data_IF_758920684107
#
_entry.id   IF_758920684107
#
_cell.length_a   1.000
_cell.length_b   1.000
_cell.length_c   1.000
_cell.angle_alpha   90.00
_cell.angle_beta   90.00
_cell.angle_gamma   90.00
#
_symmetry.space_group_name_H-M   'P 1'
#
loop_
_entity.id
_entity.type
_entity.pdbx_description
1 polymer ?
#
# COMPACT_ATOMS: atom_id res chain seq x y z
N UNK A 1 16.00 -5.99 4.15
CA UNK A 1 15.29 -5.52 4.88
C UNK A 1 13.71 -5.23 4.18
N UNK A 2 12.49 -5.19 4.62
CA UNK A 2 11.10 -5.04 3.94
C UNK A 2 10.62 -3.93 4.44
N UNK A 3 9.62 -4.03 3.14
CA UNK A 3 9.23 -2.20 3.36
C UNK A 3 7.56 -2.84 3.13
N UNK A 4 6.66 -1.50 3.89
CA UNK A 4 4.93 -1.77 3.66
C UNK A 4 5.05 -0.61 2.38
N UNK A 5 4.20 -0.39 1.48
CA UNK A 5 3.30 0.58 0.83
C UNK A 5 2.04 0.38 0.79
N UNK A 6 1.74 1.19 1.69
CA UNK A 6 -0.16 1.11 1.77
C UNK A 6 -0.50 2.28 1.69
N UNK A 7 -1.80 2.50 0.94
CA UNK A 7 -2.30 3.05 0.61
C UNK A 7 -3.65 3.21 0.97
N UNK A 8 -4.45 4.26 1.57
CA UNK A 8 -5.92 4.14 2.01
C UNK A 8 -6.82 4.84 0.97
N UNK A 9 -7.96 4.06 0.79
CA UNK A 9 -8.80 5.01 -0.08
C UNK A 9 -10.33 5.63 0.68
N UNK A 10 -10.56 6.67 1.16
CA UNK A 10 -11.91 7.26 1.96
C UNK A 10 -12.45 7.79 0.56
N UNK A 11 -13.45 7.07 0.12
CA UNK A 11 -14.51 7.95 -0.97
C UNK A 11 -16.35 7.41 -0.53
N UNK A 12 -16.68 8.31 -0.25
CA UNK A 12 -18.56 7.71 -0.34
C UNK A 12 -18.99 7.26 -1.15
N UNK A 13 -19.57 6.05 -1.45
CA UNK A 13 -20.48 5.24 -2.39
C UNK A 13 -19.03 3.94 -2.84
N UNK A 14 -18.79 4.07 -2.16
CA UNK A 14 -17.28 2.81 -3.24
C UNK A 14 -17.53 1.44 -3.08
N UNK A 15 -18.92 1.37 -2.49
CA UNK A 15 -18.93 0.07 -2.84
C UNK A 15 -19.42 -0.45 -4.44
N UNK A 16 -20.19 0.84 -5.03
CA UNK A 16 -19.97 0.77 -6.36
C UNK A 16 -19.15 0.66 -7.53
N UNK A 17 -17.31 0.92 -6.88
CA UNK A 17 -16.24 1.35 -7.08
C UNK A 17 -15.22 0.26 -6.67
N UNK A 18 -15.65 -0.90 -6.32
CA UNK A 18 -14.60 -1.95 -5.69
C UNK A 18 -14.10 -2.44 -7.45
N UNK A 19 -14.98 -2.44 -8.52
CA UNK A 19 -13.94 -2.92 -9.76
C UNK A 19 -13.09 -1.49 -9.85
N UNK A 20 -13.34 -0.55 -9.21
CA UNK A 20 -12.23 0.40 -9.80
C UNK A 20 -11.55 0.24 -9.08
N UNK A 21 -10.86 -0.29 -7.80
CA UNK A 21 -10.47 -0.41 -6.91
C UNK A 21 -9.34 -1.32 -7.13
N UNK A 22 -10.48 -2.48 -7.95
CA UNK A 22 -9.74 -3.88 -7.99
C UNK A 22 -8.68 -3.60 -9.59
N UNK A 23 -9.41 -2.76 -10.43
CA UNK A 23 -8.66 -2.16 -11.52
C UNK A 23 -7.02 -1.64 -11.54
N UNK A 24 -7.45 -0.73 -10.27
CA UNK A 24 -5.96 0.42 -9.99
C UNK A 24 -5.02 -0.58 -9.57
N UNK A 25 -5.80 -1.50 -8.32
CA UNK A 25 -4.65 -2.53 -7.92
C UNK A 25 -3.73 -3.15 -8.97
N UNK A 26 -4.43 -3.73 -9.78
CA UNK A 26 -4.30 -4.37 -11.25
C UNK A 26 -3.15 -3.90 -12.26
N UNK A 27 -3.42 -2.41 -12.23
CA UNK A 27 -2.51 -1.52 -12.82
C UNK A 27 -1.33 -1.29 -11.76
N UNK A 28 -1.48 -1.33 -10.88
CA UNK A 28 -0.09 -1.33 -10.08
C UNK A 28 0.91 -2.38 -9.93
N UNK A 29 -0.04 -3.59 -9.96
CA UNK A 29 0.86 -4.82 -9.95
C UNK A 29 1.69 -4.66 -11.25
N UNK A 30 1.07 -4.37 -12.20
CA UNK A 30 1.50 -4.52 -13.81
C UNK A 30 2.67 -3.25 -13.50
N UNK A 31 2.61 -2.25 -12.90
CA UNK A 31 3.90 -1.14 -13.02
C UNK A 31 4.82 -1.48 -12.59
N UNK A 32 4.79 -2.22 -11.29
CA UNK A 32 5.69 -3.08 -10.41
C UNK A 32 6.78 -3.86 -10.73
N UNK A 33 5.72 -4.65 -11.92
CA UNK A 33 6.02 -6.27 -12.47
C UNK A 33 7.55 -5.95 -13.15
N UNK A 34 8.37 -5.27 -13.52
CA UNK A 34 10.01 -5.40 -14.05
C UNK A 34 11.32 -5.16 -12.93
N UNK A 35 10.64 -5.01 -11.72
CA UNK A 35 11.57 -4.78 -10.89
C UNK A 35 11.66 -5.78 -9.94
N UNK A 36 11.20 -6.89 -10.05
CA UNK A 36 11.40 -7.82 -8.87
C UNK A 36 11.32 -9.07 -9.93
N UNK A 37 11.74 -10.40 -10.21
CA UNK A 37 11.03 -11.55 -10.72
C UNK A 37 10.22 -12.25 -10.36
N UNK A 38 10.02 -11.62 -9.05
CA UNK A 38 8.83 -12.70 -8.43
C UNK A 38 7.61 -12.18 -8.81
N UNK A 39 7.51 -10.92 -9.08
CA UNK A 39 6.21 -10.16 -9.43
C UNK A 39 5.78 -10.65 -10.85
N UNK A 40 6.03 -11.45 -11.51
CA UNK A 40 5.77 -11.90 -12.54
C UNK A 40 4.33 -12.87 -12.31
N UNK A 41 4.62 -13.45 -11.03
CA UNK A 41 3.66 -14.52 -10.54
C UNK A 41 3.23 -14.40 -9.63
N UNK A 42 1.44 -14.12 -9.40
CA UNK A 42 0.50 -14.04 -8.02
C UNK A 42 -0.33 -14.87 -8.44
N UNK A 43 -0.38 -15.27 -6.65
CA UNK A 43 -1.39 -16.12 -6.18
C UNK A 43 -1.79 -15.90 -5.02
N UNK A 44 -3.20 -16.40 -5.06
CA UNK A 44 -4.05 -16.46 -3.67
C UNK A 44 -3.12 -17.09 -2.68
N UNK A 45 -2.90 -16.09 -1.61
CA UNK A 45 -2.93 -17.03 -0.67
C UNK A 45 -3.65 -18.04 0.42
N UNK A 46 -3.37 -18.72 1.37
CA UNK A 46 -4.10 -20.22 1.56
C UNK A 46 -3.47 -20.72 2.81
N UNK A 47 -4.29 -21.42 3.73
CA UNK A 47 -4.47 -22.08 5.05
C UNK A 47 -3.11 -22.87 4.79
N UNK A 48 -2.71 -23.66 3.97
CA UNK A 48 -1.08 -24.69 3.67
C UNK A 48 -0.76 -24.36 2.43
N UNK A 49 0.94 -24.61 2.74
CA UNK A 49 1.96 -23.98 1.45
C UNK A 49 1.21 -25.13 0.40
N UNK A 50 0.80 -26.06 0.30
CA UNK A 50 0.40 -27.28 -1.42
C UNK A 50 -1.21 -26.33 -1.59
N UNK A 51 -1.77 -25.73 -0.82
CA UNK A 51 -3.26 -24.96 -1.19
C UNK A 51 -2.58 -23.77 -2.12
N UNK A 52 -1.27 -23.06 -1.39
CA UNK A 52 -1.38 -21.78 -1.54
C UNK A 52 -0.38 -21.86 -3.49
N UNK A 53 0.49 -23.02 -3.38
CA UNK A 53 1.17 -23.32 -4.51
C UNK A 53 0.11 -23.99 -5.84
N UNK A 54 -0.91 -24.81 -5.11
CA UNK A 54 -2.08 -25.13 -6.09
C UNK A 54 -2.74 -24.18 -6.47
N UNK A 55 -2.79 -22.82 -5.89
CA UNK A 55 -3.62 -21.89 -6.20
C UNK A 55 -3.01 -21.34 -7.77
N UNK A 56 -4.23 -20.83 -8.80
CA UNK A 56 -4.06 -20.56 -9.94
C UNK A 56 -3.12 -18.96 -10.15
N UNK A 57 -2.14 -18.95 -10.81
CA UNK A 57 -1.69 -17.41 -11.30
C UNK A 57 -2.51 -16.72 -11.53
N UNK A 58 -2.46 -15.54 -10.99
CA UNK A 58 -3.67 -14.14 -11.84
C UNK A 58 -2.74 -13.27 -13.26
N UNK A 59 -3.23 -13.89 -13.69
CA UNK A 59 -2.43 -13.23 -15.37
C UNK A 59 -2.92 -11.85 -16.28
N UNK A 60 -4.39 -11.74 -15.88
CA UNK A 60 -5.47 -10.85 -16.44
C UNK A 60 -6.27 -10.37 -15.29
N UNK A 61 -7.04 -8.76 -15.25
CA UNK A 61 -7.38 -8.53 -14.72
C UNK A 61 -8.50 -9.04 -14.35
N UNK A 62 -8.99 -9.49 -15.08
CA UNK A 62 -10.62 -10.55 -14.48
C UNK A 62 -10.50 -11.75 -13.87
N UNK A 63 -9.43 -12.59 -13.96
CA UNK A 63 -9.15 -13.19 -12.66
C UNK A 63 -8.82 -12.43 -11.27
N UNK A 64 -8.16 -11.61 -11.18
CA UNK A 64 -8.55 -10.88 -9.77
C UNK A 64 -9.37 -10.26 -9.55
N UNK A 65 -10.52 -9.82 -10.56
CA UNK A 65 -12.06 -9.57 -10.45
C UNK A 65 -12.49 -11.07 -9.78
N UNK A 66 -12.32 -11.83 -10.36
CA UNK A 66 -12.87 -13.09 -10.08
C UNK A 66 -12.73 -13.46 -8.31
N UNK A 67 -11.06 -13.51 -8.58
CA UNK A 67 -10.45 -13.99 -7.14
C UNK A 67 -10.89 -13.07 -6.20
N UNK A 68 -11.20 -11.72 -6.18
CA UNK A 68 -11.99 -11.31 -5.04
C UNK A 68 -13.26 -10.66 -5.10
N UNK A 69 -14.26 -11.02 -5.72
CA UNK A 69 -15.86 -11.34 -6.07
C UNK A 69 -15.68 -12.71 -5.08
N UNK A 70 -15.25 -14.13 -5.79
CA UNK A 70 -15.16 -14.81 -4.82
C UNK A 70 -14.67 -15.18 -3.34
N UNK A 71 -14.11 -14.02 -2.75
CA UNK A 71 -13.50 -14.42 -1.37
C UNK A 71 -14.37 -13.50 -0.63
N UNK A 72 -15.62 -12.47 -1.49
CA UNK A 72 -16.53 -11.93 -0.44
C UNK A 72 -17.79 -12.75 0.51
N UNK A 73 -18.09 -12.26 1.66
CA UNK A 73 -18.78 -13.26 2.27
C UNK A 73 -19.85 -12.26 2.83
N UNK A 74 -21.36 -12.41 1.83
CA UNK A 74 -22.38 -11.52 1.80
C UNK A 74 -22.50 -11.15 3.63
N UNK A 75 -22.41 -11.09 4.51
CA UNK A 75 -21.95 -10.74 5.85
C UNK A 75 -21.10 -10.02 6.36
N UNK A 76 -19.75 -9.84 5.67
CA UNK A 76 -19.00 -8.86 5.68
C UNK A 76 -19.26 -7.59 4.68
N UNK A 77 -18.40 -6.31 5.23
CA UNK A 77 -18.96 -5.13 4.80
C UNK A 77 -18.25 -5.21 3.15
N UNK A 78 -17.54 -5.74 3.40
CA UNK A 78 -16.41 -6.11 1.72
C UNK A 78 -15.42 -7.24 2.10
N UNK A 79 -14.64 -7.71 1.08
CA UNK A 79 -14.33 -8.40 1.05
C UNK A 79 -12.68 -8.02 1.10
N UNK A 80 -11.50 -9.00 1.34
CA UNK A 80 -10.44 -9.18 1.46
C UNK A 80 -9.98 -10.01 0.90
N UNK A 81 -8.61 -9.89 0.01
CA UNK A 81 -7.82 -11.12 -0.20
C UNK A 81 -6.41 -10.62 -0.14
N UNK A 82 -5.61 -11.40 -0.06
CA UNK A 82 -3.86 -11.84 0.22
C UNK A 82 -3.54 -12.19 -1.05
N UNK A 83 -2.96 -11.90 -1.55
CA UNK A 83 -1.59 -11.97 -3.23
C UNK A 83 -0.23 -12.40 -2.27
N UNK A 84 0.26 -13.65 -2.93
CA UNK A 84 1.77 -13.84 -2.64
C UNK A 84 2.12 -14.01 -4.47
N UNK A 85 3.39 -13.05 -3.88
CA UNK A 85 4.58 -13.14 -5.47
C UNK A 85 5.48 -13.98 -5.53
N UNK A 86 6.11 -15.36 -6.72
CA UNK A 86 6.86 -15.74 -6.75
C UNK A 86 6.40 -17.11 -6.11
N UNK A 87 7.53 -18.59 -6.17
CA UNK A 87 7.00 -19.24 -5.39
C UNK A 87 7.00 -19.48 -3.28
N UNK A 88 6.37 -20.03 -2.75
CA UNK A 88 5.82 -19.73 -1.60
C UNK A 88 7.33 -19.70 -0.81
N UNK A 89 8.10 -19.86 -1.32
CA UNK A 89 9.70 -19.72 -0.34
C UNK A 89 10.51 -19.09 -0.79
N UNK A 90 10.40 -18.48 -2.28
CA UNK A 90 10.94 -17.35 -2.91
C UNK A 90 11.49 -16.48 -2.47
N UNK A 91 10.90 -16.06 -1.19
CA UNK A 91 10.73 -14.58 -0.35
C UNK A 91 10.29 -13.52 -1.40
N UNK A 92 9.27 -13.71 -2.03
CA UNK A 92 8.59 -12.99 -3.11
C UNK A 92 7.90 -11.63 -2.04
N UNK A 93 7.32 -10.52 -2.46
CA UNK A 93 6.44 -9.47 -2.25
C UNK A 93 4.83 -10.36 -1.62
N UNK A 94 4.48 -9.61 -1.16
CA UNK A 94 2.98 -9.98 -0.82
C UNK A 94 1.86 -8.49 -1.44
N UNK A 95 0.61 -8.96 -1.58
CA UNK A 95 -0.73 -7.59 -1.99
C UNK A 95 -1.20 -7.89 -1.06
N UNK A 96 -2.07 -7.10 -0.45
CA UNK A 96 -3.64 -7.05 0.09
C UNK A 96 -4.14 -6.17 -0.25
N UNK A 97 -5.45 -6.62 -1.11
CA UNK A 97 -6.77 -6.07 -1.40
C UNK A 97 -7.31 -6.00 -0.31
N UNK A 98 -8.04 -4.77 0.25
CA UNK A 98 -9.62 -4.92 1.33
C UNK A 98 -9.96 -3.83 0.88
N UNK A 99 -11.39 -4.35 0.39
CA UNK A 99 -12.53 -3.70 -0.17
C UNK A 99 -13.68 -3.42 1.22
N UNK A 100 -13.98 -2.08 1.33
CA UNK A 100 -15.38 -1.99 2.11
C UNK A 100 -14.95 -2.04 3.64
N UNK A 101 -13.54 -2.45 4.23
CA UNK A 101 -13.62 -2.88 5.57
C UNK A 101 -12.39 -2.18 6.40
N UNK A 102 -12.32 -1.29 8.01
CA UNK A 102 -13.37 -1.84 8.31
C UNK A 102 -14.99 -0.81 8.08
N UNK A 103 -14.98 0.03 6.87
CA UNK A 103 -16.14 0.60 6.73
C UNK A 103 -16.50 0.55 5.26
N UNK A 104 -18.31 0.42 4.55
CA UNK A 104 -18.34 0.59 3.30
C UNK A 104 -17.37 1.53 2.36
N UNK A 105 -17.07 2.64 2.68
CA UNK A 105 -16.76 3.98 2.25
C UNK A 105 -14.88 3.55 2.07
N UNK A 106 -14.24 2.44 2.39
CA UNK A 106 -12.55 2.72 3.05
C UNK A 106 -12.22 1.35 2.47
N UNK A 107 -11.51 1.92 0.79
CA UNK A 107 -10.84 0.55 0.76
C UNK A 107 -8.78 0.43 1.18
N UNK A 108 -8.15 -0.44 1.10
CA UNK A 108 -6.75 -0.25 1.31
C UNK A 108 -6.07 -1.11 0.39
N UNK A 109 -5.01 -0.73 -0.37
CA UNK A 109 -4.07 -1.42 -1.07
C UNK A 109 -3.00 -1.47 -0.60
N UNK A 110 -2.46 -2.29 -0.34
CA UNK A 110 -0.86 -2.69 0.65
C UNK A 110 0.56 -3.70 0.07
N UNK A 111 0.79 -2.70 0.12
CA UNK A 111 2.46 -4.22 -0.77
C UNK A 111 3.38 -4.38 0.72
N UNK A 112 3.60 -5.69 0.64
CA UNK A 112 5.26 -6.03 1.29
C UNK A 112 5.83 -6.78 0.15
N UNK A 113 6.86 -5.99 0.86
CA UNK A 113 8.17 -6.11 -0.15
C UNK A 113 8.45 -7.98 0.12
N UNK A 114 8.71 -8.34 -0.70
CA UNK A 114 10.45 -9.16 -0.34
C UNK A 114 11.73 -8.56 -0.21
N UNK A 115 12.56 -9.51 0.22
CA UNK A 115 13.90 -8.96 0.97
C UNK A 115 14.34 -7.90 -0.54
N UNK A 116 14.59 -8.53 -2.05
CA UNK A 116 14.99 -7.98 -2.95
C UNK A 116 14.71 -6.62 -3.48
N UNK A 117 13.33 -6.76 -3.06
CA UNK A 117 12.61 -5.91 -3.53
C UNK A 117 13.00 -4.21 -2.57
N UNK A 118 13.10 -4.63 -1.41
CA UNK A 118 12.93 -3.96 0.07
C UNK A 118 14.41 -3.28 0.24
N UNK A 119 15.71 -4.19 -0.29
CA UNK A 119 17.03 -3.83 -0.49
C UNK A 119 16.74 -2.76 -1.37
N UNK A 120 16.32 -2.64 -2.38
CA UNK A 120 16.33 -1.87 -3.79
C UNK A 120 15.67 -0.55 -3.33
N UNK A 121 14.95 -0.49 -2.48
CA UNK A 121 13.89 0.59 -1.44
C UNK A 121 15.17 1.36 -0.35
N UNK A 122 15.88 0.44 0.01
CA UNK A 122 17.37 1.16 1.01
C UNK A 122 18.01 1.69 0.64
N UNK A 123 18.85 1.29 -0.87
CA UNK A 123 20.10 1.50 -1.78
C UNK A 123 19.54 2.73 -2.37
N UNK A 124 18.45 3.01 -3.13
CA UNK A 124 17.90 3.80 -4.16
C UNK A 124 16.58 4.71 -4.33
N UNK A 125 17.09 5.85 -3.31
CA UNK A 125 15.90 6.85 -3.16
C UNK A 125 14.94 7.18 -4.35
N UNK A 126 15.46 7.78 -5.33
CA UNK A 126 15.43 7.21 -6.90
C UNK A 126 13.92 5.86 -6.93
N UNK A 127 14.47 5.14 -7.09
CA UNK A 127 13.31 4.39 -6.83
C UNK A 127 12.18 4.43 -5.51
N UNK A 128 12.40 4.74 -4.97
CA UNK A 128 11.56 4.62 -3.54
C UNK A 128 10.66 5.83 -3.54
N UNK A 129 11.01 7.14 -3.99
CA UNK A 129 10.52 8.73 -4.96
C UNK A 129 9.38 7.77 -5.74
N UNK A 130 10.11 6.95 -6.71
CA UNK A 130 9.58 6.30 -8.50
C UNK A 130 7.94 5.63 -7.58
N UNK A 131 8.50 4.41 -6.79
CA UNK A 131 7.48 3.62 -6.42
C UNK A 131 6.32 4.14 -5.52
N UNK A 132 6.38 4.81 -4.78
CA UNK A 132 4.84 5.86 -3.95
C UNK A 132 4.83 6.90 -4.81
N UNK A 133 5.34 7.41 -5.90
CA UNK A 133 4.70 8.01 -7.10
C UNK A 133 3.93 7.60 -7.60
N UNK A 134 4.42 6.56 -8.30
CA UNK A 134 3.42 5.07 -9.51
C UNK A 134 1.92 5.30 -8.46
N UNK A 135 2.51 4.26 -7.33
CA UNK A 135 1.53 3.77 -6.08
C UNK A 135 0.11 5.54 -5.64
N UNK A 136 0.62 6.17 -5.75
CA UNK A 136 -0.13 7.36 -5.61
C UNK A 136 -0.83 7.52 -6.56
N UNK A 137 -0.38 7.57 -8.12
CA UNK A 137 -0.71 8.35 -8.85
C UNK A 137 -2.00 7.19 -10.31
N UNK A 138 -1.70 5.89 -9.56
CA UNK A 138 -2.60 4.87 -10.23
C UNK A 138 -3.54 4.53 -9.19
N UNK A 139 -3.32 4.75 -8.08
CA UNK A 139 -4.33 4.11 -7.00
C UNK A 139 -4.97 5.57 -6.62
N UNK A 140 -4.69 6.94 -6.29
CA UNK A 140 -5.36 8.09 -6.48
C UNK A 140 -5.77 7.92 -4.53
N UNK A 141 -4.71 7.72 -4.07
CA UNK A 141 -5.51 7.29 -2.24
C UNK A 141 -5.77 8.53 -2.01
N UNK A 142 -6.25 8.85 -0.42
CA UNK A 142 -6.78 9.89 0.50
C UNK A 142 -5.37 10.07 1.21
N UNK A 143 -4.47 8.95 1.82
CA UNK A 143 -3.06 8.82 2.34
C UNK A 143 -2.82 7.85 1.89
N UNK A 144 -1.17 7.91 1.82
CA UNK A 144 -0.46 6.64 1.57
C UNK A 144 1.10 6.71 2.58
N UNK A 145 1.75 5.37 2.90
CA UNK A 145 2.80 5.49 3.03
C UNK A 145 3.89 4.38 2.64
N UNK A 146 5.16 4.92 2.63
CA UNK A 146 6.41 4.02 1.94
C UNK A 146 6.87 3.99 3.75
N UNK A 147 6.61 2.25 4.66
CA UNK A 147 7.34 2.29 5.69
C UNK A 147 8.20 1.18 5.51
N UNK A 148 9.18 1.43 6.66
CA UNK A 148 10.02 0.00 7.09
C UNK A 148 9.34 -0.81 7.86
N UNK A 149 9.19 -1.97 7.72
CA UNK A 149 9.08 -3.08 8.15
C UNK A 149 10.01 -3.07 9.82
N UNK A 150 9.40 -3.31 10.78
CA UNK A 150 9.79 -3.48 12.24
C UNK A 150 9.84 -2.08 12.71
N UNK A 151 9.68 -1.04 12.06
CA UNK A 151 9.92 0.33 12.48
C UNK A 151 8.97 0.22 13.67
N UNK A 152 9.30 1.24 15.57
CA UNK A 152 8.49 1.23 16.43
C UNK A 152 8.01 1.89 15.86
N UNK A 153 6.06 1.17 16.13
CA UNK A 153 4.99 1.96 16.71
C UNK A 153 4.77 3.02 17.80
N UNK A 154 4.31 3.98 17.34
CA UNK A 154 4.18 5.04 19.06
C UNK A 154 3.09 4.64 19.31
N UNK A 155 3.16 4.11 20.73
CA UNK A 155 2.14 3.90 21.83
C UNK A 155 0.69 4.50 21.33
N UNK A 156 0.85 5.97 21.24
CA UNK A 156 -0.41 6.70 21.20
C UNK A 156 -0.62 6.42 19.88
N UNK A 157 -2.08 6.48 19.04
CA UNK A 157 -2.33 6.75 17.48
C UNK A 157 -1.58 7.68 16.84
N UNK A 158 -0.99 7.37 15.50
CA UNK A 158 -0.88 8.67 15.24
C UNK A 158 -1.74 9.47 14.49
N UNK A 159 -1.59 10.80 14.80
CA UNK A 159 -2.50 12.29 14.83
C UNK A 159 -3.10 12.08 13.35
N UNK A 160 -2.72 11.46 12.32
CA UNK A 160 -3.06 11.41 10.77
C UNK A 160 -3.71 9.79 10.84
N UNK A 161 -3.75 9.11 12.17
CA UNK A 161 -4.90 8.26 11.83
C UNK A 161 -4.20 7.00 10.47
N UNK A 162 -2.85 7.23 10.53
CA UNK A 162 -1.91 6.29 9.51
C UNK A 162 -0.78 5.71 9.83
N UNK A 163 -0.07 4.73 9.37
CA UNK A 163 1.19 4.32 9.49
C UNK A 163 2.10 5.06 9.37
N UNK A 164 3.46 5.42 9.94
CA UNK A 164 4.17 6.44 10.01
C UNK A 164 5.35 5.55 8.39
N UNK A 165 5.25 6.77 7.57
CA UNK A 165 6.01 6.62 6.49
C UNK A 165 7.14 7.07 6.25
N UNK A 166 8.54 6.66 5.98
CA UNK A 166 9.40 7.61 5.60
C UNK A 166 9.32 8.77 4.69
N UNK A 167 8.54 7.76 3.55
CA UNK A 167 7.63 8.63 2.34
C UNK A 167 6.50 8.50 2.25
N UNK A 168 5.15 9.57 2.45
CA UNK A 168 3.83 9.41 2.51
C UNK A 168 3.38 10.62 1.65
N UNK A 169 2.22 9.91 0.82
CA UNK A 169 1.67 10.79 0.06
C UNK A 169 0.29 11.41 0.92
N UNK A 170 -0.41 12.84 0.48
CA UNK A 170 -1.34 13.18 1.23
C UNK A 170 -2.08 14.12 0.54
N UNK A 171 -3.53 13.70 0.14
CA UNK A 171 -4.47 13.94 -0.80
C UNK A 171 -4.31 16.17 -0.14
N UNK A 172 -4.70 16.94 -1.51
CA UNK A 172 -4.61 18.43 -1.02
C UNK A 172 -5.39 18.55 0.28
N UNK A 173 -6.65 17.85 -0.19
CA UNK A 173 -8.06 18.15 0.98
C UNK A 173 -7.81 17.46 2.51
N UNK A 174 -6.64 16.83 2.59
CA UNK A 174 -6.63 16.31 3.61
C UNK A 174 -6.50 17.29 4.79
N UNK A 175 -7.13 16.50 6.22
CA UNK A 175 -7.38 18.05 7.00
C UNK A 175 -5.70 17.72 7.45
N UNK A 176 -4.96 17.33 7.57
CA UNK A 176 -3.04 17.18 7.82
C UNK A 176 -2.05 17.80 7.01
N UNK A 177 -2.72 18.30 5.60
CA UNK A 177 -2.11 18.63 4.87
C UNK A 177 -0.99 19.68 5.28
N UNK A 178 -1.66 21.04 5.74
CA UNK A 178 -0.58 21.49 6.00
C UNK A 178 0.25 21.09 7.57
N UNK A 179 0.01 20.47 8.17
CA UNK A 179 1.05 19.97 9.23
C UNK A 179 1.89 19.10 8.24
N UNK A 180 1.49 18.20 7.36
CA UNK A 180 2.18 17.23 6.97
C UNK A 180 3.32 18.18 6.34
N UNK A 181 2.98 19.02 5.68
CA UNK A 181 3.88 19.76 5.10
C UNK A 181 5.40 20.70 5.93
N UNK A 182 5.00 21.47 7.02
CA UNK A 182 5.22 21.84 7.87
C UNK A 182 6.85 20.79 8.51
N UNK A 183 6.79 19.64 8.59
CA UNK A 183 7.84 18.34 8.91
C UNK A 183 8.50 17.56 8.33
N UNK A 184 8.06 18.00 6.70
CA UNK A 184 8.84 17.45 5.73
C UNK A 184 9.74 18.15 4.82
N UNK A 185 10.86 17.26 4.91
CA UNK A 185 12.42 17.58 4.50
C UNK A 185 12.40 17.66 2.83
N UNK A 186 11.58 17.03 2.13
CA UNK A 186 11.10 17.25 0.71
C UNK A 186 9.92 16.98 0.08
N UNK A 187 9.44 17.57 -0.46
CA UNK A 187 8.10 17.85 -1.14
C UNK A 187 7.93 17.80 -2.53
N UNK A 188 6.97 16.84 -2.91
CA UNK A 188 7.23 16.66 -4.40
C UNK A 188 5.75 16.57 -4.97
N UNK A 189 5.14 17.58 -5.66
CA UNK A 189 3.76 18.12 -5.79
C UNK A 189 3.29 16.36 -6.88
N UNK A 190 2.46 15.90 -7.06
CA UNK A 190 1.31 15.16 -7.73
C UNK A 190 -0.24 16.12 -8.11
N UNK A 191 -0.41 15.34 -9.09
CA UNK A 191 -1.91 15.85 -9.28
C UNK A 191 -2.82 16.17 -8.13
N UNK A 192 -3.18 15.42 -7.68
CA UNK A 192 -4.46 15.35 -6.34
C UNK A 192 -3.58 15.53 -5.16
N UNK A 193 -1.99 15.71 -4.62
CA UNK A 193 -1.65 16.27 -3.69
C UNK A 193 -0.06 16.08 -3.49
N UNK A 194 0.40 15.40 -2.89
CA UNK A 194 2.21 15.73 -2.31
C UNK A 194 2.83 14.51 -1.81
N UNK A 195 4.18 14.16 -2.18
CA UNK A 195 4.74 13.20 -1.47
C UNK A 195 5.38 14.10 -0.85
N UNK A 196 5.46 13.47 0.55
CA UNK A 196 6.55 14.44 1.48
C UNK A 196 7.55 13.39 2.38
N UNK A 197 8.55 13.66 2.24
CA UNK A 197 9.68 12.80 2.80
C UNK A 197 10.11 13.16 4.18
N UNK A 198 10.13 12.14 5.51
CA UNK A 198 10.38 12.78 6.42
C UNK A 198 12.20 11.86 6.94
N UNK A 199 12.65 12.94 6.70
CA UNK A 199 13.96 12.43 7.00
C UNK A 199 14.81 11.22 6.15
N UNK A 200 15.48 10.36 6.69
CA UNK A 200 15.64 8.67 5.93
C UNK A 200 14.92 8.09 6.43
N UNK A 201 15.39 6.95 5.55
CA UNK A 201 14.73 5.09 6.17
C UNK A 201 15.02 5.35 7.65
N UNK A 202 16.08 5.86 8.38
CA UNK A 202 16.06 5.27 9.63
C UNK A 202 15.74 6.31 10.65
N UNK A 203 15.32 7.46 10.28
CA UNK A 203 14.83 8.64 11.33
C UNK A 203 14.07 9.15 10.91
N UNK A 204 13.09 8.59 9.99
CA UNK A 204 11.33 9.72 10.09
C UNK A 204 10.66 9.82 10.65
N UNK A 205 10.68 8.53 11.66
CA UNK A 205 9.41 8.37 12.94
C UNK A 205 9.87 9.31 13.62
N UNK A 206 11.14 9.53 13.77
CA UNK A 206 11.78 10.56 14.92
C UNK A 206 10.98 12.30 14.42
N UNK A 207 11.15 12.46 13.02
CA UNK A 207 10.44 13.63 12.16
C UNK A 207 8.87 13.61 12.75
N UNK A 208 8.01 12.52 12.67
CA UNK A 208 6.67 12.25 12.40
C UNK A 208 6.31 12.95 13.88
N UNK A 209 7.53 12.12 14.89
CA UNK A 209 6.64 11.95 16.11
C UNK A 209 7.45 14.09 16.52
N UNK A 210 7.22 14.56 15.87
CA UNK A 210 6.63 15.65 16.23
C UNK A 210 5.44 16.57 15.92
N UNK A 211 5.41 15.55 15.42
CA UNK A 211 3.58 16.01 14.41
C UNK A 211 2.54 16.22 15.98
N UNK A 212 1.72 17.59 15.95
CA UNK A 212 1.12 17.70 17.32
C UNK A 212 -0.06 16.98 17.50
N UNK A 213 -0.16 16.54 18.80
CA UNK A 213 -1.25 15.59 18.89
C UNK A 213 -2.07 16.26 19.25
N UNK A 214 -3.79 17.34 18.08
CA UNK A 214 -4.48 17.61 18.65
C UNK A 214 -5.50 17.01 19.80
N UNK A 215 -5.31 16.82 20.84
CA UNK A 215 -5.45 16.75 21.93
C UNK A 215 -6.52 17.56 22.29
#
# INVERSE_FOLDING_TARGET
>A
MKWYLDFSIYRPGLDQRMDESIAKAWEFMQAIKPYDPNLYRWRETARTKAQAEANPNIETLDQLRQTVHNNWKPDLPGPTIMLFSGDVDADGSSLSIQLGMPSPDTHFISLHTGHNLGARIDADEDFADWLIYTGARIINPTIGALQRDGAPLNPDPEPYDFGPGWKMFFHRDSPHWAQAHALASKTVPVAEGAILTYGTPDTYTQTLNQWPNNK
#
